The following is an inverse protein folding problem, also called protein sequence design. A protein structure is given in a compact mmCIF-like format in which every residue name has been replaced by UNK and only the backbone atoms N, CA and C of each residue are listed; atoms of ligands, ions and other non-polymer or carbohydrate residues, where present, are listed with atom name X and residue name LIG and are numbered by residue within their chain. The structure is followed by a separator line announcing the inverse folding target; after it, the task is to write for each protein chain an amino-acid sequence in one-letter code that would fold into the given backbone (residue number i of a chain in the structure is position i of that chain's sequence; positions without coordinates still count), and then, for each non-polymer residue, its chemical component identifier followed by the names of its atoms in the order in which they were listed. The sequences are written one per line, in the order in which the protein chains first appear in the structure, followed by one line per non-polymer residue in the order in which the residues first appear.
data_IF_238240919390
#
_entry.id   IF_238240919390
#
_cell.length_a   1.000
_cell.length_b   1.000
_cell.length_c   1.000
_cell.angle_alpha   90.00
_cell.angle_beta   90.00
_cell.angle_gamma   90.00
#
_symmetry.space_group_name_H-M   'P 1'
#
loop_
_entity.id
_entity.type
_entity.pdbx_description
1 polymer ?
#
# COMPACT_ATOMS: atom_id res chain seq x y z
N UNK A 1 -15.29 -19.55 3.39
CA UNK A 1 -15.35 -19.46 3.21
C UNK A 1 -14.83 -19.70 2.71
N UNK A 2 -14.79 -19.31 2.95
CA UNK A 2 -14.04 -19.97 2.27
C UNK A 2 -14.03 -19.54 1.55
N UNK A 3 -13.62 -19.07 1.88
CA UNK A 3 -13.12 -18.81 0.72
C UNK A 3 -12.51 -19.41 0.42
N UNK A 4 -12.49 -18.57 0.91
CA UNK A 4 -11.43 -18.46 -0.20
C UNK A 4 -10.82 -19.53 0.05
N UNK A 5 -10.66 -19.78 -0.17
CA UNK A 5 -9.64 -20.66 0.31
C UNK A 5 -9.15 -21.14 -1.03
N UNK A 6 -10.21 -21.06 -1.35
CA UNK A 6 -9.63 -21.78 -3.13
C UNK A 6 -9.14 -20.65 -3.23
N UNK A 7 -7.95 -21.66 -3.93
CA UNK A 7 -6.90 -20.61 -4.43
C UNK A 7 -6.71 -19.30 -3.96
N UNK A 8 -7.36 -19.43 -2.72
CA UNK A 8 -7.71 -17.85 -1.80
C UNK A 8 -6.06 -17.76 -1.29
N UNK A 9 -5.14 -17.96 -1.50
CA UNK A 9 -3.75 -17.82 -0.86
C UNK A 9 -4.14 -15.88 -1.12
N UNK A 10 -4.27 -15.45 0.06
CA UNK A 10 -3.94 -14.00 -0.35
C UNK A 10 -2.94 -13.30 -0.03
N UNK A 11 -2.05 -12.55 -0.64
CA UNK A 11 -0.74 -12.19 -1.34
C UNK A 11 -0.61 -10.77 -0.51
N UNK A 12 0.55 -10.21 -0.72
CA UNK A 12 0.87 -8.86 0.37
C UNK A 12 2.04 -8.34 -0.49
N UNK A 13 1.32 -7.56 -0.85
CA UNK A 13 2.27 -6.53 -1.50
C UNK A 13 2.60 -5.42 -0.75
N UNK A 14 4.04 -4.47 -1.73
CA UNK A 14 4.26 -3.47 -1.32
C UNK A 14 5.01 -2.53 -2.41
N UNK A 15 3.91 -1.18 -1.75
CA UNK A 15 3.72 -0.30 -3.29
C UNK A 15 4.73 1.21 -2.72
N UNK A 16 4.84 2.10 -3.47
CA UNK A 16 6.17 2.88 -2.86
C UNK A 16 4.84 4.64 -3.00
N UNK A 17 4.84 5.30 -2.47
CA UNK A 17 3.83 6.69 -1.96
C UNK A 17 5.14 7.39 -2.42
N UNK A 18 4.83 8.56 -3.25
CA UNK A 18 6.29 9.83 -3.03
C UNK A 18 4.86 10.89 -2.53
N UNK A 19 5.26 11.36 -1.17
CA UNK A 19 4.65 12.06 -0.60
C UNK A 19 4.87 13.64 -2.07
N UNK A 20 5.74 14.00 -2.06
CA UNK A 20 5.93 14.91 -3.26
C UNK A 20 4.84 15.16 -4.29
N UNK A 21 4.39 14.21 -4.51
CA UNK A 21 3.00 13.81 -5.42
C UNK A 21 1.57 13.58 -5.27
N UNK A 22 1.85 13.02 -3.97
CA UNK A 22 0.24 12.65 -3.81
C UNK A 22 0.55 12.98 -1.66
N UNK A 23 -0.30 13.45 -1.52
CA UNK A 23 -0.53 13.73 0.12
C UNK A 23 -1.58 12.48 0.60
N UNK A 24 -0.85 11.69 1.17
CA UNK A 24 -1.04 10.34 1.76
C UNK A 24 -1.85 10.26 2.86
N UNK A 25 -1.03 10.91 3.68
CA UNK A 25 -1.55 10.84 5.22
C UNK A 25 -2.87 12.08 5.43
N UNK A 26 -2.64 12.81 4.37
CA UNK A 26 -3.81 14.01 4.36
C UNK A 26 -5.41 13.05 4.07
N UNK A 27 -4.79 12.19 2.63
CA UNK A 27 -5.85 11.24 2.17
C UNK A 27 -6.33 10.11 3.14
N UNK A 28 -5.93 9.91 4.27
CA UNK A 28 -5.97 8.74 4.80
C UNK A 28 -6.90 9.58 6.23
N UNK A 29 -6.71 10.90 6.23
CA UNK A 29 -7.14 11.33 7.56
C UNK A 29 -8.60 11.61 6.84
N UNK A 30 -8.59 12.03 5.92
CA UNK A 30 -9.96 11.88 5.12
C UNK A 30 -10.97 10.96 5.09
N UNK A 31 -10.15 10.12 4.21
CA UNK A 31 -11.05 8.85 3.83
C UNK A 31 -10.24 7.79 4.45
N UNK A 32 -11.54 6.82 4.74
CA UNK A 32 -10.73 5.36 5.18
C UNK A 32 -10.42 4.70 4.37
N UNK A 33 -11.27 4.92 3.18
CA UNK A 33 -11.03 4.43 2.00
C UNK A 33 -10.89 4.98 0.60
N UNK A 34 -9.59 4.65 -0.63
CA UNK A 34 -9.16 5.58 -1.42
C UNK A 34 -8.76 4.56 -2.45
N UNK A 35 -8.71 5.29 -3.74
CA UNK A 35 -8.56 4.37 -5.03
C UNK A 35 -7.23 4.92 -5.26
N UNK A 36 -6.36 3.76 -5.43
CA UNK A 36 -4.84 3.79 -5.77
C UNK A 36 -4.88 3.49 -7.33
N UNK A 37 -3.84 3.96 -8.01
CA UNK A 37 -3.56 3.23 -9.75
C UNK A 37 -3.37 1.74 -9.55
N UNK A 38 -3.68 1.06 -10.03
CA UNK A 38 -3.79 -0.35 -10.24
C UNK A 38 -2.59 -0.84 -11.23
N UNK A 39 -1.52 -1.09 -11.39
CA UNK A 39 -0.15 -1.47 -12.25
C UNK A 39 0.19 -3.03 -11.85
N UNK A 40 -0.50 -3.58 -11.20
CA UNK A 40 -0.08 -4.93 -10.80
C UNK A 40 -1.53 -5.75 -10.54
N UNK A 41 -1.24 -7.37 -10.40
CA UNK A 41 -2.30 -8.71 -9.91
C UNK A 41 -3.05 -8.04 -9.00
N UNK A 42 -2.83 -7.28 -8.28
CA UNK A 42 -3.83 -7.50 -6.66
C UNK A 42 -5.37 -8.23 -6.78
N UNK A 43 -5.55 -8.80 -5.83
CA UNK A 43 -6.70 -9.55 -6.17
C UNK A 43 -7.62 -8.77 -4.73
N UNK A 44 -8.75 -9.00 -4.85
CA UNK A 44 -9.81 -8.56 -3.91
C UNK A 44 -9.31 -9.66 -2.37
N UNK A 45 -9.16 -9.01 -1.08
CA UNK A 45 -8.47 -9.63 -0.12
C UNK A 45 -7.21 -9.80 -0.22
N UNK A 46 -6.08 -9.18 -1.01
CA UNK A 46 -5.02 -9.52 -1.10
C UNK A 46 -4.50 -7.50 0.23
N UNK A 47 -3.54 -7.66 1.09
CA UNK A 47 -2.59 -7.02 1.76
C UNK A 47 -1.98 -5.90 0.71
N UNK A 48 -1.91 -4.74 1.09
CA UNK A 48 -1.07 -3.61 0.34
C UNK A 48 -0.25 -2.83 1.68
N UNK A 49 0.89 -3.02 1.62
CA UNK A 49 1.69 -2.26 2.55
C UNK A 49 2.09 -0.57 1.78
N UNK A 50 2.06 0.44 2.50
CA UNK A 50 2.43 1.37 1.65
C UNK A 50 3.84 1.88 2.56
N UNK A 51 4.89 2.48 1.67
CA UNK A 51 5.88 2.84 1.47
C UNK A 51 6.26 3.87 1.36
N UNK A 52 6.07 5.17 2.02
CA UNK A 52 5.99 6.32 2.02
C UNK A 52 7.62 6.96 1.58
N UNK A 53 7.96 7.10 0.62
CA UNK A 53 9.44 7.60 -0.23
C UNK A 53 10.04 8.88 0.59
N UNK A 54 10.79 9.46 0.16
CA UNK A 54 11.18 11.34 0.31
C UNK A 54 11.32 11.55 1.68
N UNK A 55 11.83 11.76 2.26
CA UNK A 55 12.20 12.12 3.89
C UNK A 55 11.38 11.53 4.94
N UNK A 56 10.38 10.63 4.62
CA UNK A 56 9.94 9.53 5.28
C UNK A 56 10.01 8.35 5.23
N UNK A 57 10.48 7.80 4.30
CA UNK A 57 11.43 6.65 4.23
C UNK A 57 11.03 5.21 5.10
N UNK A 58 9.61 5.15 5.27
CA UNK A 58 8.94 4.01 6.14
C UNK A 58 7.85 3.36 5.72
N UNK A 59 7.53 2.22 5.75
CA UNK A 59 6.47 1.91 5.62
C UNK A 59 5.48 2.23 6.71
N UNK A 60 4.40 2.97 6.29
CA UNK A 60 3.08 3.79 7.05
C UNK A 60 2.38 3.34 7.25
N UNK A 61 1.88 2.52 6.21
CA UNK A 61 0.10 2.64 6.24
C UNK A 61 -0.05 0.59 5.50
N UNK A 62 -0.95 0.21 6.15
CA UNK A 62 -1.74 -1.23 5.78
C UNK A 62 -3.17 -1.29 5.25
N UNK A 63 -3.20 -1.44 3.73
CA UNK A 63 -4.41 -1.80 3.23
C UNK A 63 -4.94 -3.57 2.98
N UNK A 64 -6.21 -3.48 2.63
CA UNK A 64 -7.01 -4.06 2.11
C UNK A 64 -7.52 -3.69 1.32
N UNK A 65 -7.14 -4.79 -0.02
CA UNK A 65 -7.48 -4.45 -1.18
C UNK A 65 -9.44 -5.00 -1.16
N UNK A 66 -10.70 -3.76 -1.45
CA UNK A 66 -11.62 -4.15 -1.52
C UNK A 66 -12.22 -4.49 -3.08
N UNK A 67 -11.66 -3.75 -3.97
CA UNK A 67 -12.42 -3.78 -5.11
C UNK A 67 -10.99 -3.85 -6.25
N UNK A 68 -10.94 -4.28 -7.49
CA UNK A 68 -9.87 -3.91 -8.76
C UNK A 68 -10.84 -3.66 -9.79
N UNK A 69 -9.33 -3.64 -11.10
CA UNK A 69 -9.96 -3.06 -12.13
C UNK A 69 -11.16 -2.31 -12.32
N UNK A 70 -11.13 -1.26 -11.49
CA UNK A 70 -12.19 0.14 -11.83
C UNK A 70 -11.67 0.66 -12.79
N UNK A 71 -12.48 1.42 -13.51
CA UNK A 71 -12.56 2.34 -14.32
C UNK A 71 -12.37 3.68 -13.68
N UNK A 72 -12.90 4.13 -13.07
CA UNK A 72 -13.54 5.21 -12.25
C UNK A 72 -13.01 5.56 -10.99
N UNK A 73 -13.14 6.64 -10.45
CA UNK A 73 -12.54 6.78 -8.86
C UNK A 73 -13.82 7.10 -8.62
N UNK A 74 -13.96 6.80 -7.25
CA UNK A 74 -15.80 6.64 -6.32
C UNK A 74 -14.96 8.08 -5.23
N UNK A 75 -13.87 8.36 -5.09
CA UNK A 75 -13.85 9.17 -3.95
C UNK A 75 -12.87 10.16 -4.47
N UNK A 76 -13.12 11.58 -3.97
CA UNK A 76 -12.42 12.81 -5.12
C UNK A 76 -11.65 12.73 -4.34
N UNK A 77 -9.90 12.22 -4.58
CA UNK A 77 -9.32 12.60 -3.40
C UNK A 77 -8.03 13.22 -4.30
N UNK A 78 -8.15 13.91 -5.84
CA UNK A 78 -7.93 14.31 -6.37
C UNK A 78 -7.25 16.11 -5.96
N UNK A 79 -7.53 16.51 -4.82
CA UNK A 79 -6.89 17.16 -3.65
C UNK A 79 -5.82 17.12 -2.74
N UNK A 80 -5.74 15.74 -2.89
CA UNK A 80 -4.37 15.02 -2.60
C UNK A 80 -3.12 15.50 -3.41
N UNK A 81 -3.35 15.37 -4.77
CA UNK A 81 -2.55 14.95 -5.64
C UNK A 81 -1.47 16.84 -5.73
N UNK A 82 0.08 16.51 -5.63
CA UNK A 82 0.12 17.39 -5.41
C UNK A 82 0.89 18.04 -6.80
N UNK A 83 1.39 17.24 -7.93
CA UNK A 83 1.42 18.13 -9.04
C UNK A 83 0.80 17.58 -10.03
N UNK A 84 -0.57 16.64 -9.53
CA UNK A 84 -0.90 16.04 -11.03
C UNK A 84 -0.96 14.81 -11.93
N UNK A 85 0.64 15.10 -11.97
CA UNK A 85 1.07 14.48 -13.31
C UNK A 85 0.50 12.66 -13.22
N UNK A 86 0.27 12.27 -12.54
CA UNK A 86 0.06 10.82 -11.92
C UNK A 86 -1.52 10.63 -11.82
N UNK A 87 -2.32 11.59 -12.15
CA UNK A 87 -3.86 11.36 -11.54
C UNK A 87 -4.77 11.59 -12.94
N UNK A 88 -3.81 11.15 -14.11
CA UNK A 88 -4.87 11.44 -15.57
C UNK A 88 -5.66 9.68 -15.27
N UNK A 89 -6.79 9.94 -15.39
CA UNK A 89 -7.81 9.03 -15.58
C UNK A 89 -7.51 7.47 -17.25
N UNK A 90 -6.51 6.96 -16.79
CA UNK A 90 -5.81 6.11 -17.55
C UNK A 90 -5.65 5.32 -16.94
N UNK A 91 -6.30 3.39 -17.12
CA UNK A 91 -6.24 2.73 -16.80
C UNK A 91 -7.02 2.03 -15.45
N UNK A 92 -6.26 1.51 -14.43
CA UNK A 92 -7.23 0.81 -13.52
C UNK A 92 -7.14 0.99 -12.17
N UNK A 93 -7.98 1.41 -11.47
CA UNK A 93 -7.35 1.48 -9.64
C UNK A 93 -8.60 0.60 -9.31
N UNK A 94 -7.67 0.33 -8.42
CA UNK A 94 -8.09 -0.86 -6.90
C UNK A 94 -8.69 0.16 -5.54
N UNK A 95 -9.24 0.01 -5.03
CA UNK A 95 -9.74 0.20 -3.67
C UNK A 95 -9.12 -0.37 -2.72
N UNK A 96 -8.69 0.37 -1.53
CA UNK A 96 -7.70 0.15 -0.69
C UNK A 96 -8.48 0.57 0.85
N UNK A 97 -8.83 0.14 1.56
CA UNK A 97 -9.23 0.21 2.90
C UNK A 97 -8.28 0.21 3.67
N UNK A 98 -7.59 1.56 4.59
CA UNK A 98 -7.15 1.14 5.60
C UNK A 98 -6.83 0.69 6.84
N UNK A 99 -6.44 -0.41 7.08
CA UNK A 99 -6.62 -1.59 8.10
C UNK A 99 -5.83 -0.63 9.32
N UNK A 100 -4.60 -0.12 9.00
CA UNK A 100 -3.38 0.26 10.44
C UNK A 100 -2.56 1.05 9.94
N UNK A 101 -2.05 2.14 10.55
CA UNK A 101 -1.00 3.14 9.89
C UNK A 101 0.00 2.72 11.17
N UNK A 102 1.44 3.31 10.87
CA UNK A 102 2.70 3.34 11.56
C UNK A 102 3.55 4.23 11.50
N UNK A 103 4.30 4.48 12.41
CA UNK A 103 5.14 5.62 12.87
C UNK A 103 6.64 5.13 13.70
N UNK A 104 6.98 3.54 12.82
CA UNK A 104 8.30 2.91 13.41
C UNK A 104 9.52 2.87 12.91
N UNK A 105 10.53 3.37 13.29
CA UNK A 105 11.92 3.22 12.90
C UNK A 105 12.21 1.82 12.47
N UNK A 106 11.77 0.63 13.33
CA UNK A 106 12.14 -0.37 12.65
C UNK A 106 11.22 -0.86 11.26
N UNK A 107 10.53 0.19 10.43
CA UNK A 107 9.71 -0.24 9.32
C UNK A 107 10.23 0.91 8.43
N UNK A 108 11.49 1.20 8.69
CA UNK A 108 12.20 1.97 7.92
C UNK A 108 12.75 1.79 6.67
N UNK A 109 13.59 2.19 6.15
CA UNK A 109 14.13 1.14 4.87
C UNK A 109 15.24 0.98 4.95
N UNK A 110 15.93 1.01 6.03
CA UNK A 110 17.37 0.62 6.45
C UNK A 110 17.06 -0.50 7.16
N UNK A 111 16.10 -0.81 7.80
CA UNK A 111 15.89 -2.36 8.88
C UNK A 111 15.19 -2.81 7.27
N UNK A 112 14.21 -2.37 7.03
CA UNK A 112 13.57 -3.57 5.96
C UNK A 112 14.63 -4.04 4.70
N UNK A 113 15.76 -3.27 4.65
CA UNK A 113 16.72 -4.07 3.59
C UNK A 113 17.13 -4.51 4.37
N UNK A 114 17.55 -4.35 5.46
CA UNK A 114 18.18 -5.59 6.25
C UNK A 114 17.95 -6.77 6.43
N UNK A 115 16.48 -6.53 6.10
CA UNK A 115 15.62 -8.05 6.51
C UNK A 115 14.75 -8.86 4.74
N UNK A 116 15.30 -8.40 3.99
CA UNK A 116 15.25 -8.93 2.70
C UNK A 116 14.25 -8.16 1.73
N UNK A 117 14.32 -6.97 2.34
CA UNK A 117 13.71 -5.90 1.09
C UNK A 117 14.35 -6.04 -0.02
N UNK A 118 13.91 -5.45 -1.69
CA UNK A 118 14.66 -5.42 -2.43
C UNK A 118 14.68 -4.37 -2.97
N UNK A 119 14.81 -3.72 -4.04
CA UNK A 119 14.82 -2.37 -4.50
C UNK A 119 13.23 -2.05 -4.57
N UNK A 120 12.84 -0.59 -3.92
CA UNK A 120 11.67 -0.08 -3.83
C UNK A 120 10.98 0.59 -5.01
N UNK A 121 11.08 0.30 -6.40
CA UNK A 121 10.67 1.11 -7.54
C UNK A 121 8.90 0.55 -7.77
N UNK A 122 7.96 0.23 -7.81
CA UNK A 122 7.24 -0.08 -7.73
C UNK A 122 6.16 -0.91 -7.18
N UNK A 123 4.87 -1.29 -7.54
CA UNK A 123 4.76 -2.53 -6.54
C UNK A 123 5.07 -3.36 -6.90
N UNK A 124 5.30 -4.68 -5.63
CA UNK A 124 6.02 -5.77 -5.69
C UNK A 124 5.09 -6.56 -4.45
N UNK A 125 5.56 -7.95 -5.26
CA UNK A 125 4.65 -8.89 -4.12
C UNK A 125 6.41 -9.16 -3.12
N UNK A 126 5.42 -9.24 -1.79
CA UNK A 126 6.61 -9.35 -0.64
C UNK A 126 7.04 -11.00 -0.48
N UNK A 127 8.21 -11.16 -0.43
CA UNK A 127 8.32 -12.75 -0.19
C UNK A 127 8.35 -13.23 1.06
N UNK A 128 8.69 -14.84 1.30
CA UNK A 128 8.28 -14.54 2.64
C UNK A 128 9.06 -13.73 3.94
N UNK A 129 10.24 -13.63 3.38
CA UNK A 129 11.75 -13.16 4.34
C UNK A 129 11.20 -11.66 5.22
N UNK A 130 10.51 -10.67 4.19
CA UNK A 130 10.31 -9.46 4.70
C UNK A 130 9.19 -9.45 4.79
N UNK A 131 8.28 -10.47 4.45
CA UNK A 131 6.97 -10.33 5.31
C UNK A 131 6.94 -10.75 7.10
N UNK A 132 7.38 -11.42 7.11
CA UNK A 132 7.99 -12.35 8.68
C UNK A 132 8.35 -11.19 9.59
N UNK A 133 9.22 -10.56 8.55
CA UNK A 133 9.86 -9.53 9.37
C UNK A 133 9.38 -8.35 9.34
N UNK A 134 8.52 -8.11 8.65
CA UNK A 134 7.46 -6.89 8.91
C UNK A 134 6.19 -7.12 10.01
N UNK A 135 5.67 -8.16 9.79
CA UNK A 135 4.61 -8.77 11.19
C UNK A 135 5.24 -9.13 11.91
N UNK A 136 6.59 -9.08 12.78
CA UNK A 136 7.22 -9.24 14.24
C UNK A 136 7.60 -7.92 14.26
N UNK A 137 7.30 -6.48 13.43
CA UNK A 137 7.27 -5.89 14.12
C UNK A 137 6.01 -5.12 14.35
N UNK A 138 4.91 -5.35 13.84
CA UNK A 138 3.80 -4.97 14.18
C UNK A 138 3.26 -5.91 15.20
N UNK A 139 3.62 -6.90 15.65
CA UNK A 139 3.44 -7.23 16.58
C UNK A 139 4.02 -7.02 17.89
N UNK A 140 4.81 -6.11 18.35
CA UNK A 140 5.37 -5.65 19.07
C UNK A 140 5.01 -4.43 19.38
N UNK A 141 4.90 -3.86 18.49
CA UNK A 141 3.53 -2.96 18.75
C UNK A 141 2.58 -2.51 19.05
N UNK A 142 1.39 -4.08 18.49
CA UNK A 142 0.16 -4.03 19.25
C UNK A 142 0.46 -4.52 21.07
#
# INVERSE_FOLDING_TARGET
MEDGTIGGLMEKWIIICNPLKYDVEAAFNTFKIIEWKQSTNVQVGDLVYIYVGKYVGKIKYLCKVNKVNLSEIINDDTRFTIDGSGFMNHGRYMQLELINSFDEDLLSYRYLKENGLGSVQGPSRMDEKIEKYISSVIKRIE
#
